data_IF_413724980309
#
_entry.id   IF_413724980309
#
_cell.length_a   1.000
_cell.length_b   1.000
_cell.length_c   1.000
_cell.angle_alpha   90.00
_cell.angle_beta   90.00
_cell.angle_gamma   90.00
#
_symmetry.space_group_name_H-M   'P 1'
#
loop_
_entity.id
_entity.type
_entity.pdbx_description
1 polymer ?
#
# COMPACT_ATOMS: atom_id res chain seq x y z
N UNK A 1 -1.08 -4.02 7.12
CA UNK A 1 -1.76 -3.94 5.70
C UNK A 1 -3.14 -3.30 5.70
N UNK A 2 -3.60 -2.51 4.82
CA UNK A 2 -5.03 -1.77 4.63
C UNK A 2 -5.59 -1.78 3.33
N UNK A 3 -6.34 -3.18 3.15
CA UNK A 3 -6.96 -3.64 1.69
C UNK A 3 -8.27 -2.09 1.44
N UNK A 4 -8.16 -1.99 0.70
CA UNK A 4 -9.13 -1.05 -0.23
C UNK A 4 -10.12 -1.66 -0.91
N UNK A 5 -10.69 -2.83 -0.62
CA UNK A 5 -11.59 -3.23 -2.34
C UNK A 5 -12.66 -2.20 -2.74
N UNK A 6 -13.16 -1.67 -2.03
CA UNK A 6 -13.81 -0.19 -2.67
C UNK A 6 -13.06 -0.02 -3.71
N UNK A 7 -12.21 0.18 -4.05
CA UNK A 7 -11.03 0.64 -5.00
C UNK A 7 -10.58 0.21 -6.11
N UNK A 8 -10.98 -1.47 -5.93
CA UNK A 8 -10.65 -2.35 -6.89
C UNK A 8 -11.45 -2.30 -8.19
N UNK A 9 -11.30 -2.72 -9.18
CA UNK A 9 -12.26 -2.84 -10.40
C UNK A 9 -11.54 -3.94 -11.58
N UNK A 10 -12.41 -4.32 -12.06
CA UNK A 10 -12.19 -5.26 -13.34
C UNK A 10 -12.93 -5.16 -14.12
N UNK A 11 -12.24 -4.43 -15.60
CA UNK A 11 -12.86 -4.23 -16.67
C UNK A 11 -13.55 -2.49 -16.26
N UNK A 12 -13.16 -1.64 -15.15
CA UNK A 12 -13.44 -0.61 -14.96
C UNK A 12 -14.93 -1.00 -13.74
N UNK A 13 -15.11 -1.87 -13.68
CA UNK A 13 -16.94 -2.45 -13.25
C UNK A 13 -15.90 -2.70 -11.65
N UNK A 14 -16.81 -2.12 -10.31
CA UNK A 14 -16.42 -2.27 -9.47
C UNK A 14 -16.41 -3.91 -8.81
N UNK A 15 -14.92 -4.17 -7.71
CA UNK A 15 -15.15 -5.67 -7.72
C UNK A 15 -16.32 -6.02 -6.97
N UNK A 16 -16.99 -5.01 -6.09
CA UNK A 16 -18.47 -5.70 -5.51
C UNK A 16 -19.28 -6.08 -6.38
N UNK A 17 -19.46 -5.64 -7.23
CA UNK A 17 -20.45 -6.42 -8.81
C UNK A 17 -19.97 -7.41 -9.48
N UNK A 18 -18.70 -8.32 -9.04
CA UNK A 18 -18.39 -9.11 -9.58
C UNK A 18 -18.46 -10.47 -8.71
N UNK A 19 -17.75 -10.22 -7.69
CA UNK A 19 -17.49 -11.28 -5.91
C UNK A 19 -18.43 -10.71 -5.11
N UNK A 20 -18.29 -12.14 -4.32
CA UNK A 20 -19.11 -11.78 -3.45
C UNK A 20 -18.37 -11.40 -1.73
N UNK A 21 -19.13 -10.73 -0.72
CA UNK A 21 -17.80 -10.29 0.68
C UNK A 21 -16.91 -11.16 0.54
N UNK A 22 -17.62 -12.61 0.94
CA UNK A 22 -16.68 -13.82 1.26
C UNK A 22 -15.51 -14.11 0.27
N UNK A 23 -15.61 -13.86 -0.99
CA UNK A 23 -14.38 -14.12 -2.32
C UNK A 23 -13.75 -12.99 -1.91
N UNK A 24 -13.95 -11.66 -1.88
CA UNK A 24 -13.14 -10.47 -1.69
C UNK A 24 -12.37 -10.89 -0.35
N UNK A 25 -13.30 -11.09 0.86
CA UNK A 25 -12.36 -11.12 2.25
C UNK A 25 -11.33 -12.48 2.06
N UNK A 26 -11.49 -13.66 1.08
CA UNK A 26 -10.29 -14.31 0.91
C UNK A 26 -9.56 -14.22 0.20
N UNK A 27 -9.62 -13.04 -0.93
CA UNK A 27 -8.97 -12.18 -1.89
C UNK A 27 -7.92 -11.71 -0.78
N UNK A 28 -8.27 -10.73 -0.37
CA UNK A 28 -8.19 -9.57 1.12
C UNK A 28 -6.86 -10.58 1.92
N UNK A 29 -7.09 -11.44 2.44
CA UNK A 29 -6.30 -12.88 3.18
C UNK A 29 -5.33 -13.61 2.64
N UNK A 30 -5.58 -13.54 1.16
CA UNK A 30 -4.31 -14.58 0.78
C UNK A 30 -3.19 -13.46 0.21
N UNK A 31 -3.93 -11.78 0.12
CA UNK A 31 -2.71 -10.75 -0.51
C UNK A 31 -2.32 -10.60 1.08
N UNK A 32 -2.90 -10.38 2.36
CA UNK A 32 -2.02 -10.23 3.54
C UNK A 32 -0.57 -11.02 3.64
N UNK A 33 -0.79 -12.26 3.54
CA UNK A 33 -0.07 -13.72 3.64
C UNK A 33 0.71 -13.77 2.50
N UNK A 34 0.68 -13.54 1.62
CA UNK A 34 1.04 -13.88 0.22
C UNK A 34 2.46 -14.28 0.21
N UNK A 35 3.16 -13.03 1.05
CA UNK A 35 4.70 -13.16 0.99
C UNK A 35 4.69 -14.63 2.29
N UNK A 36 4.21 -14.78 3.14
CA UNK A 36 4.40 -15.88 3.53
C UNK A 36 4.18 -17.23 3.11
N UNK A 37 3.13 -17.35 2.11
CA UNK A 37 2.49 -18.29 0.66
C UNK A 37 3.76 -18.57 0.36
N UNK A 38 4.33 -17.67 0.05
CA UNK A 38 5.94 -17.56 -1.36
C UNK A 38 7.03 -18.38 -0.39
N UNK A 39 7.49 -18.28 0.83
CA UNK A 39 8.29 -18.38 1.59
C UNK A 39 8.21 -19.99 1.76
N UNK A 40 6.62 -20.32 2.82
CA UNK A 40 5.97 -21.17 3.01
C UNK A 40 6.23 -22.61 1.50
N UNK A 41 6.43 -22.01 0.27
CA UNK A 41 6.86 -23.04 -0.80
C UNK A 41 7.98 -23.29 -1.15
N UNK A 42 8.72 -22.11 -0.86
CA UNK A 42 10.10 -22.22 -1.20
C UNK A 42 11.44 -22.59 -0.22
N UNK A 43 10.89 -23.15 1.37
CA UNK A 43 11.32 -23.20 2.07
C UNK A 43 12.94 -21.91 2.46
N UNK A 44 13.34 -22.05 1.57
CA UNK A 44 14.58 -21.18 2.35
C UNK A 44 14.68 -19.86 1.07
N UNK A 45 15.19 -18.90 2.01
CA UNK A 45 14.54 -17.81 1.65
C UNK A 45 12.79 -16.72 1.10
N UNK A 46 13.01 -15.77 0.11
CA UNK A 46 11.91 -15.54 0.37
C UNK A 46 11.07 -14.59 -1.21
N UNK A 47 10.31 -14.24 -1.65
CA UNK A 47 9.76 -13.79 -2.92
C UNK A 47 10.82 -12.30 -2.96
N UNK A 48 11.29 -13.06 -4.53
CA UNK A 48 12.20 -11.67 -4.88
C UNK A 48 11.71 -11.15 -6.56
N UNK A 49 11.01 -11.72 -7.09
CA UNK A 49 10.57 -11.30 -8.54
C UNK A 49 9.28 -10.35 -8.51
N UNK A 50 8.53 -10.69 -7.66
CA UNK A 50 7.41 -9.37 -7.77
C UNK A 50 7.89 -8.36 -6.67
N UNK A 51 8.83 -8.48 -5.66
CA UNK A 51 9.37 -7.21 -5.10
C UNK A 51 10.37 -6.08 -6.02
N UNK A 52 11.29 -7.10 -6.83
CA UNK A 52 11.99 -6.54 -7.68
C UNK A 52 11.35 -5.69 -8.92
N UNK A 53 10.32 -6.49 -9.26
CA UNK A 53 9.48 -6.19 -10.17
C UNK A 53 9.12 -4.37 -9.68
N UNK A 54 8.16 -4.12 -8.23
CA UNK A 54 7.62 -3.51 -7.86
C UNK A 54 8.54 -2.53 -7.86
N UNK A 55 9.80 -2.60 -7.43
CA UNK A 55 10.92 -1.59 -6.95
C UNK A 55 11.56 -0.86 -8.56
N UNK A 56 11.48 -1.72 -9.52
CA UNK A 56 11.88 -1.32 -10.40
C UNK A 56 10.90 -0.74 -11.43
N UNK A 57 9.72 -0.77 -10.97
CA UNK A 57 8.11 -0.13 -11.32
C UNK A 57 8.40 1.90 -10.93
N UNK A 58 8.79 1.68 -9.47
CA UNK A 58 9.15 2.93 -8.95
C UNK A 58 10.44 4.12 -9.29
N UNK A 59 10.75 2.85 -9.47
CA UNK A 59 12.71 3.46 -10.04
C UNK A 59 12.54 4.17 -11.60
N UNK A 60 11.68 3.25 -12.65
CA UNK A 60 11.69 3.94 -13.87
C UNK A 60 10.05 5.10 -13.39
N UNK A 61 8.98 5.11 -12.58
CA UNK A 61 8.60 6.29 -12.91
C UNK A 61 9.75 7.70 -12.06
N UNK A 62 10.48 7.72 -11.46
CA UNK A 62 11.55 8.56 -11.59
C UNK A 62 12.32 8.95 -12.35
N UNK A 63 12.69 8.00 -12.66
CA UNK A 63 13.49 8.22 -13.96
C UNK A 63 13.10 9.03 -15.25
N UNK A 64 11.38 8.65 -15.40
CA UNK A 64 11.11 8.74 -16.88
C UNK A 64 10.31 10.03 -16.27
N UNK A 65 10.51 10.68 -15.00
CA UNK A 65 9.96 12.02 -14.14
C UNK A 65 7.97 11.87 -14.45
N UNK A 66 7.52 10.56 -14.67
CA UNK A 66 6.56 10.45 -15.52
C UNK A 66 5.26 10.83 -14.70
N UNK A 67 5.29 10.99 -13.08
CA UNK A 67 4.07 11.47 -13.11
C UNK A 67 3.00 10.12 -12.38
N UNK A 68 3.35 9.28 -12.45
CA UNK A 68 2.72 7.81 -12.18
C UNK A 68 2.44 7.95 -10.97
N UNK A 69 1.14 7.90 -10.43
CA UNK A 69 0.27 7.39 -9.06
C UNK A 69 0.19 5.98 -9.03
N UNK A 70 0.92 5.72 -7.73
CA UNK A 70 0.64 4.31 -7.42
C UNK A 70 0.75 4.29 -5.91
N UNK A 71 0.48 3.34 -4.92
CA UNK A 71 0.58 2.76 -3.51
C UNK A 71 2.32 3.20 -3.07
N UNK A 72 2.61 3.67 -2.48
CA UNK A 72 4.05 3.74 -2.12
C UNK A 72 4.39 4.29 -0.40
N UNK A 73 5.29 3.91 0.06
CA UNK A 73 5.56 4.54 1.96
C UNK A 73 6.01 5.64 1.44
N UNK A 74 5.13 6.95 1.88
CA UNK A 74 5.00 7.86 1.88
C UNK A 74 5.15 8.92 3.51
N UNK A 75 5.90 9.97 3.47
CA UNK A 75 5.69 10.75 4.84
C UNK A 75 4.03 11.24 4.61
N UNK A 76 3.26 11.26 5.73
CA UNK A 76 2.43 11.87 5.72
C UNK A 76 2.20 12.94 6.08
N UNK A 77 1.83 14.30 5.93
CA UNK A 77 2.00 15.33 6.89
C UNK A 77 0.09 16.45 6.56
N UNK A 78 -0.68 15.11 6.88
CA UNK A 78 -2.09 15.99 6.98
C UNK A 78 -2.90 15.60 5.87
N UNK A 79 -3.21 14.50 5.28
CA UNK A 79 -3.50 13.90 4.30
C UNK A 79 -4.24 12.89 5.37
N UNK A 80 -5.71 12.26 4.99
CA UNK A 80 -6.31 11.76 5.88
C UNK A 80 -6.71 11.54 7.26
N UNK A 81 -6.54 13.10 7.99
CA UNK A 81 -6.25 13.61 8.83
C UNK A 81 -5.15 12.59 9.88
N UNK A 82 -3.87 12.50 8.91
CA UNK A 82 -3.03 11.92 10.07
C UNK A 82 -1.61 12.85 9.44
N UNK A 83 -0.52 12.97 10.27
CA UNK A 83 0.28 13.63 10.23
C UNK A 83 1.63 12.77 10.93
N UNK A 84 3.42 13.01 10.91
CA UNK A 84 4.23 12.85 10.88
C UNK A 84 4.43 11.24 11.18
N UNK A 85 4.20 10.97 10.30
CA UNK A 85 4.50 9.07 9.96
C UNK A 85 4.25 8.58 8.55
N UNK A 86 5.43 7.71 7.93
CA UNK A 86 5.79 7.10 6.91
C UNK A 86 4.43 6.34 6.66
N UNK A 87 3.57 6.34 5.79
CA UNK A 87 2.35 5.14 5.56
C UNK A 87 2.18 4.58 4.24
N UNK A 88 1.78 3.66 4.12
CA UNK A 88 1.45 3.32 2.48
C UNK A 88 0.23 4.11 2.26
N UNK A 89 0.44 4.88 0.92
CA UNK A 89 -0.36 5.58 0.66
C UNK A 89 -0.35 5.84 -0.89
N UNK A 90 -1.30 6.73 -1.65
CA UNK A 90 -1.22 6.65 -3.04
C UNK A 90 -0.59 8.37 -3.27
N UNK A 91 0.71 7.80 -4.18
CA UNK A 91 1.64 9.39 -4.41
C UNK A 91 1.62 9.61 -5.93
N UNK A 92 1.85 10.64 -5.82
CA UNK A 92 3.05 10.86 -7.46
C UNK A 92 4.21 10.65 -7.15
N UNK A 93 4.68 9.70 -8.23
CA UNK A 93 6.03 9.93 -8.32
C UNK A 93 6.73 10.75 -9.20
N UNK A 94 7.81 11.71 -9.02
CA UNK A 94 8.60 12.08 -10.83
C UNK A 94 10.19 12.04 -9.89
N UNK A 95 10.96 12.81 -10.95
CA UNK A 95 12.27 13.28 -10.59
C UNK A 95 13.08 13.40 -9.81
N UNK A 96 12.16 13.73 -8.33
CA UNK A 96 12.46 14.39 -7.07
C UNK A 96 11.73 13.62 -5.91
N UNK A 97 11.62 12.20 -6.28
CA UNK A 97 10.72 11.31 -5.66
C UNK A 97 9.47 11.37 -5.52
N UNK A 98 8.92 11.38 -4.36
CA UNK A 98 7.25 11.85 -4.09
C UNK A 98 7.35 13.51 -4.11
N UNK A 99 6.36 13.71 -5.65
CA UNK A 99 5.55 15.30 -5.38
C UNK A 99 4.31 15.65 -4.50
N UNK A 100 3.39 14.45 -4.54
CA UNK A 100 2.67 14.86 -3.39
C UNK A 100 1.82 13.29 -3.01
N UNK A 101 1.91 13.28 -1.89
CA UNK A 101 0.06 12.37 -1.18
C UNK A 101 -0.85 12.57 -1.99
N UNK A 102 -1.53 11.52 -2.66
CA UNK A 102 -2.49 11.52 -2.96
C UNK A 102 -4.27 11.09 -2.82
N UNK A 103 -5.10 11.49 -1.91
CA UNK A 103 -6.17 11.38 -1.14
C UNK A 103 -7.26 10.87 -2.12
N UNK A 104 -7.79 9.53 -2.04
CA UNK A 104 -8.28 9.12 -2.91
C UNK A 104 -9.55 8.70 -2.00
N UNK A 105 -10.76 8.95 -2.55
CA UNK A 105 -12.64 8.62 -1.50
C UNK A 105 -12.04 7.18 -1.26
N UNK A 106 -11.93 7.29 0.11
CA UNK A 106 -11.80 6.00 1.72
C UNK A 106 -13.00 5.67 2.00
N UNK A 107 -13.59 4.54 2.19
CA UNK A 107 -14.94 4.58 3.26
C UNK A 107 -14.19 4.82 4.47
N UNK A 108 -14.98 5.07 5.70
CA UNK A 108 -14.56 5.58 7.07
C UNK A 108 -14.65 4.38 7.44
N UNK A 109 -14.40 3.24 7.51
CA UNK A 109 -14.07 1.85 7.60
C UNK A 109 -12.47 1.87 7.11
N UNK A 110 -12.53 2.15 5.86
CA UNK A 110 -10.68 1.76 5.22
C UNK A 110 -10.24 3.23 5.98
N UNK A 111 -10.41 4.40 6.45
CA UNK A 111 -9.82 5.63 6.85
C UNK A 111 -9.61 5.09 8.38
N UNK A 112 -10.58 4.15 9.08
CA UNK A 112 -9.95 4.07 10.48
C UNK A 112 -9.30 3.41 10.61
N UNK A 113 -9.26 2.07 9.30
CA UNK A 113 -8.13 1.18 9.20
C UNK A 113 -6.77 1.64 9.20
N UNK A 114 -6.35 3.07 8.46
CA UNK A 114 -5.94 3.79 7.77
C UNK A 114 -5.11 4.59 9.29
N UNK A 115 -5.91 4.88 9.85
CA UNK A 115 -5.53 5.61 11.69
C UNK A 115 -5.13 4.65 12.29
N UNK A 116 -5.39 3.50 12.32
CA UNK A 116 -4.73 2.33 13.21
C UNK A 116 -3.35 2.08 12.60
N UNK A 117 -3.34 2.05 11.40
CA UNK A 117 -1.80 1.20 10.76
C UNK A 117 -1.11 2.52 11.09
N UNK A 118 -1.41 3.75 10.92
CA UNK A 118 -0.27 4.96 11.41
C UNK A 118 -0.19 4.89 13.22
N UNK A 119 -0.83 4.44 14.04
CA UNK A 119 -0.36 4.02 14.99
C UNK A 119 0.11 3.50 15.85
N UNK A 120 0.26 2.43 14.70
CA UNK A 120 1.05 1.10 14.92
C UNK A 120 2.67 1.34 14.05
N UNK A 121 2.58 2.03 13.33
CA UNK A 121 4.07 2.30 13.02
C UNK A 121 4.92 3.52 13.60
N UNK A 122 4.04 4.62 14.04
CA UNK A 122 4.33 5.57 15.05
C UNK A 122 5.43 4.44 16.19
N UNK A 123 4.65 3.55 16.92
CA UNK A 123 4.62 2.57 17.98
C UNK A 123 6.41 1.94 17.71
N UNK A 124 6.52 1.74 15.92
CA UNK A 124 7.63 1.30 15.69
C UNK A 124 8.82 1.84 15.63
N UNK A 125 8.50 3.29 14.94
CA UNK A 125 9.23 4.15 15.11
C UNK A 125 9.85 4.25 16.45
N UNK A 126 9.32 4.45 17.29
CA UNK A 126 9.91 4.78 18.75
C UNK A 126 10.67 3.71 19.31
N UNK A 127 10.89 2.83 18.89
CA UNK A 127 11.57 1.46 19.16
C UNK A 127 13.00 2.06 18.31
N UNK A 128 13.16 2.41 17.40
CA UNK A 128 14.27 2.83 16.61
C UNK A 128 14.50 4.24 16.89
N UNK A 129 14.28 5.49 17.53
CA UNK A 129 14.17 6.93 18.03
C UNK A 129 15.83 6.98 18.56
N UNK A 130 16.18 6.05 19.18
CA UNK A 130 17.72 6.20 20.08
C UNK A 130 18.64 5.67 20.02
N UNK A 131 18.40 4.41 18.87
CA UNK A 131 19.47 3.66 18.53
C UNK A 131 20.09 4.79 17.19
#
# INVERSE_FOLDING_TARGET
>A
MVPVPSRCTVGGVPLSDKLSQVEIDELVDRTRNGGAEVVALLKTGSAYYAPSAAAARMAKAVIEDSGAVMPVCAWVDGEYGISGVYLGVEAEIGKSGIRKVVETKLTDAEVASLKEAAEAVRTKQADVKDM
#
